data_IF_782498374340
#
_entry.id   IF_782498374340
#
_cell.length_a   1.000
_cell.length_b   1.000
_cell.length_c   1.000
_cell.angle_alpha   90.00
_cell.angle_beta   90.00
_cell.angle_gamma   90.00
#
_symmetry.space_group_name_H-M   'P 1'
#
loop_
_entity.id
_entity.type
_entity.pdbx_description
1 polymer ?
#
# COMPACT_ATOMS: atom_id res chain seq x y z
N UNK A 1 -14.11 -63.24 -15.01
CA UNK A 1 -13.00 -62.06 -14.64
C UNK A 1 -12.73 -61.33 -13.33
N UNK A 2 -13.19 -61.16 -12.20
CA UNK A 2 -13.95 -60.19 -11.25
C UNK A 2 -12.70 -59.22 -11.40
N UNK A 3 -12.57 -58.12 -11.61
CA UNK A 3 -11.92 -57.16 -11.59
C UNK A 3 -11.90 -56.31 -10.63
N UNK A 4 -10.88 -56.35 -9.72
CA UNK A 4 -10.37 -55.74 -8.54
C UNK A 4 -11.14 -54.24 -8.45
N UNK A 5 -12.38 -54.06 -8.07
CA UNK A 5 -12.64 -52.48 -7.68
C UNK A 5 -12.26 -52.37 -6.48
N UNK A 6 -10.71 -51.64 -6.52
CA UNK A 6 -9.72 -51.00 -5.37
C UNK A 6 -10.72 -49.75 -5.54
N UNK A 7 -11.98 -49.11 -4.33
CA UNK A 7 -12.19 -48.09 -4.08
C UNK A 7 -11.11 -47.72 -3.23
N UNK A 8 -11.70 -46.03 -3.64
CA UNK A 8 -10.84 -45.07 -2.62
C UNK A 8 -11.55 -45.29 -0.63
N UNK A 9 -9.90 -45.40 -0.62
CA UNK A 9 -9.79 -45.47 1.22
C UNK A 9 -10.29 -44.36 2.23
N UNK A 10 -10.80 -44.58 2.92
CA UNK A 10 -11.11 -42.77 3.46
C UNK A 10 -10.05 -42.57 4.04
N UNK A 11 -8.45 -43.71 4.51
CA UNK A 11 -7.57 -42.57 5.25
C UNK A 11 -7.07 -42.06 4.12
N UNK A 12 -7.23 -42.31 2.76
CA UNK A 12 -6.26 -42.01 0.77
C UNK A 12 -6.93 -40.59 1.40
N UNK A 13 -8.18 -40.51 1.43
CA UNK A 13 -8.93 -39.03 1.19
C UNK A 13 -8.42 -38.29 2.60
N UNK A 14 -8.17 -38.72 3.65
CA UNK A 14 -7.97 -37.63 5.07
C UNK A 14 -6.31 -37.57 4.91
N UNK A 15 -5.65 -38.43 4.39
CA UNK A 15 -4.00 -37.62 3.57
C UNK A 15 -3.96 -36.85 3.16
N UNK A 16 -5.10 -37.09 1.63
CA UNK A 16 -4.63 -35.67 0.79
C UNK A 16 -5.82 -34.00 1.77
N UNK A 17 -6.70 -34.42 2.18
CA UNK A 17 -7.17 -32.88 2.88
C UNK A 17 -5.88 -32.82 3.88
N UNK A 18 -5.06 -33.40 4.51
CA UNK A 18 -4.15 -32.98 5.84
C UNK A 18 -3.27 -32.61 5.17
N UNK A 19 -2.73 -33.11 3.48
CA UNK A 19 -1.67 -32.21 2.66
C UNK A 19 -2.40 -30.93 2.88
N UNK A 20 -3.39 -31.20 2.16
CA UNK A 20 -4.09 -29.38 1.48
C UNK A 20 -4.04 -28.64 2.29
N UNK A 21 -4.32 -28.73 3.59
CA UNK A 21 -4.91 -28.08 4.75
C UNK A 21 -2.96 -27.44 5.12
N UNK A 22 -2.23 -28.15 5.22
CA UNK A 22 -0.48 -27.68 5.33
C UNK A 22 -0.52 -26.34 4.19
N UNK A 23 -0.61 -27.02 2.96
CA UNK A 23 -0.26 -25.76 1.85
C UNK A 23 -1.06 -24.80 1.72
N UNK A 24 -2.22 -24.83 2.47
CA UNK A 24 -2.99 -23.38 2.55
C UNK A 24 -2.65 -22.64 3.71
N UNK A 25 -2.18 -23.37 4.66
CA UNK A 25 -1.93 -22.55 5.83
C UNK A 25 -0.78 -21.60 5.48
N UNK A 26 0.50 -22.42 4.76
CA UNK A 26 1.65 -21.80 4.38
C UNK A 26 1.40 -20.86 3.50
N UNK A 27 0.65 -20.86 2.36
CA UNK A 27 0.24 -20.00 1.41
C UNK A 27 -0.51 -18.85 1.54
N UNK A 28 -1.55 -18.79 2.27
CA UNK A 28 -2.39 -17.48 3.01
C UNK A 28 -1.57 -16.60 3.25
N UNK A 29 -0.62 -16.38 4.27
CA UNK A 29 -0.13 -15.30 5.11
C UNK A 29 1.12 -14.83 3.45
N UNK A 30 1.25 -15.50 2.86
CA UNK A 30 2.12 -14.66 1.71
C UNK A 30 1.57 -13.78 1.24
N UNK A 31 0.33 -13.89 0.86
CA UNK A 31 -0.45 -13.25 -0.16
C UNK A 31 -0.77 -11.27 0.29
N UNK A 32 -1.53 -11.63 1.86
CA UNK A 32 -1.56 -10.68 2.27
C UNK A 32 -0.76 -9.80 2.88
N UNK A 33 0.29 -10.00 2.95
CA UNK A 33 1.51 -9.46 3.14
C UNK A 33 2.15 -8.54 2.43
N UNK A 34 2.15 -8.89 1.08
CA UNK A 34 2.84 -8.07 -0.25
C UNK A 34 2.04 -6.81 -0.43
N UNK A 35 0.52 -6.82 -0.12
CA UNK A 35 -0.13 -5.29 -0.28
C UNK A 35 -0.02 -4.36 0.58
N UNK A 36 -0.12 -4.58 1.80
CA UNK A 36 0.79 -3.48 2.91
C UNK A 36 1.89 -2.83 2.65
N UNK A 37 2.99 -3.99 2.28
CA UNK A 37 4.22 -3.34 1.98
C UNK A 37 3.96 -2.43 0.56
N UNK A 38 3.75 -2.78 -0.58
CA UNK A 38 3.90 -2.20 -1.56
C UNK A 38 3.13 -0.80 -1.03
N UNK A 39 1.84 -0.58 -0.12
CA UNK A 39 1.20 0.37 0.04
C UNK A 39 2.32 1.29 1.01
N UNK A 40 2.92 1.07 1.64
CA UNK A 40 3.32 1.54 2.71
C UNK A 40 4.84 2.16 1.83
N UNK A 41 5.42 1.75 0.97
CA UNK A 41 6.32 2.41 -0.06
C UNK A 41 5.80 3.34 -0.74
N UNK A 42 4.78 3.23 -1.55
CA UNK A 42 3.94 3.83 -1.92
C UNK A 42 3.90 4.96 -1.29
N UNK A 43 3.17 5.37 -0.46
CA UNK A 43 3.08 5.89 0.64
C UNK A 43 4.33 7.00 0.70
N UNK A 44 5.00 6.01 1.54
CA UNK A 44 6.37 7.13 2.22
C UNK A 44 7.21 7.54 0.96
N UNK A 45 7.15 7.30 -0.65
CA UNK A 45 7.35 7.66 -1.48
C UNK A 45 6.81 8.87 -2.09
N UNK A 46 5.50 8.89 -2.26
CA UNK A 46 4.39 10.23 -2.23
C UNK A 46 4.97 11.16 -1.58
N UNK A 47 5.11 10.78 -0.30
CA UNK A 47 5.51 12.11 0.90
C UNK A 47 6.62 12.07 0.34
N UNK A 48 7.44 11.69 0.23
CA UNK A 48 9.20 12.12 -0.25
C UNK A 48 8.94 13.18 -1.78
N UNK A 49 8.09 13.01 -2.46
CA UNK A 49 7.88 13.99 -3.78
C UNK A 49 6.98 15.08 -2.95
N UNK A 50 6.24 14.88 -2.36
CA UNK A 50 5.14 15.78 -1.87
C UNK A 50 5.74 17.01 -1.01
N UNK A 51 6.51 16.49 -0.01
CA UNK A 51 7.78 17.77 0.58
C UNK A 51 8.80 18.47 -0.36
N UNK A 52 9.62 17.45 -1.42
CA UNK A 52 10.35 17.69 -2.27
C UNK A 52 9.54 19.07 -2.72
N UNK A 53 8.32 19.14 -3.47
CA UNK A 53 7.35 19.95 -4.18
C UNK A 53 7.23 21.12 -3.28
N UNK A 54 6.88 20.94 -2.00
CA UNK A 54 6.56 21.83 -1.01
C UNK A 54 7.59 22.13 -0.96
N UNK A 55 8.63 22.05 -0.56
CA UNK A 55 10.43 22.76 -0.71
C UNK A 55 10.44 23.57 -2.08
N UNK A 56 10.65 22.91 -3.25
CA UNK A 56 10.61 23.88 -4.67
C UNK A 56 9.75 25.26 -4.06
N UNK A 57 7.91 24.83 -4.19
CA UNK A 57 7.25 25.72 -3.68
C UNK A 57 8.19 26.92 -2.51
N UNK A 58 8.27 26.34 -1.75
CA UNK A 58 8.71 27.63 -0.45
C UNK A 58 10.04 28.66 -0.83
N UNK A 59 10.92 27.68 -1.80
CA UNK A 59 12.04 28.46 -2.76
C UNK A 59 11.87 29.75 -3.48
N UNK A 60 10.43 29.37 -4.18
CA UNK A 60 10.01 30.31 -5.28
C UNK A 60 9.21 31.32 -4.40
N UNK A 61 8.17 30.88 -3.97
CA UNK A 61 7.15 31.72 -3.44
C UNK A 61 7.26 32.66 -1.70
N UNK A 62 8.46 31.81 -1.10
CA UNK A 62 8.52 31.91 -0.09
C UNK A 62 7.93 31.53 1.21
N UNK A 63 6.83 30.93 0.89
CA UNK A 63 6.13 30.22 1.74
C UNK A 63 5.44 28.62 1.92
N UNK A 64 5.56 27.83 2.66
CA UNK A 64 4.80 26.32 2.20
C UNK A 64 3.64 26.33 1.41
N UNK A 65 3.19 25.72 0.56
CA UNK A 65 1.58 25.41 -0.03
C UNK A 65 0.59 25.39 1.17
N UNK A 66 0.04 25.60 1.71
CA UNK A 66 -1.61 25.45 2.30
C UNK A 66 -2.07 23.82 1.86
N UNK A 67 -2.31 23.49 0.40
CA UNK A 67 -2.61 22.22 0.07
C UNK A 67 -1.61 21.77 -1.26
N UNK A 68 -2.24 20.59 -1.18
CA UNK A 68 -1.75 19.57 -2.64
C UNK A 68 -2.09 19.76 -3.53
N UNK A 69 -3.81 20.98 -3.72
CA UNK A 69 -3.74 21.09 -4.71
C UNK A 69 -3.44 22.55 -5.48
N UNK A 70 -2.73 23.64 -4.39
CA UNK A 70 -1.60 24.51 -4.98
C UNK A 70 -0.84 24.25 -5.67
N UNK A 71 -0.04 23.11 -5.43
CA UNK A 71 1.45 22.62 -5.84
C UNK A 71 0.79 22.15 -7.28
N UNK A 72 -0.72 21.45 -7.73
CA UNK A 72 -0.89 20.93 -9.21
C UNK A 72 -1.39 22.18 -9.73
N UNK A 73 -2.13 23.40 -9.01
CA UNK A 73 -2.30 24.93 -9.90
C UNK A 73 -1.22 25.18 -10.40
N UNK A 74 -0.44 25.51 -9.38
CA UNK A 74 0.85 25.97 -9.57
C UNK A 74 2.23 25.35 -10.65
N UNK A 75 1.82 23.90 -10.96
CA UNK A 75 3.03 23.59 -11.95
C UNK A 75 3.79 22.73 -11.27
N UNK A 76 3.59 22.59 -9.71
CA UNK A 76 4.71 21.85 -9.22
C UNK A 76 4.37 20.37 -9.50
N UNK A 77 3.40 19.80 -9.09
CA UNK A 77 2.83 18.56 -9.52
C UNK A 77 1.69 18.23 -10.77
N UNK A 78 1.64 17.23 -11.75
CA UNK A 78 0.85 17.44 -12.69
C UNK A 78 -0.35 16.97 -11.91
N UNK A 79 -0.38 16.00 -11.09
CA UNK A 79 -1.56 15.13 -10.39
C UNK A 79 -1.46 15.26 -8.90
N UNK A 80 -2.33 14.98 -8.30
CA UNK A 80 -2.61 14.97 -6.67
C UNK A 80 -2.33 13.34 -6.37
N UNK A 81 -1.33 12.93 -6.10
CA UNK A 81 -0.89 11.42 -5.83
C UNK A 81 -2.33 11.00 -4.57
N UNK A 82 -2.55 9.82 -5.15
CA UNK A 82 -3.84 9.49 -4.16
C UNK A 82 -3.23 8.32 -2.80
N UNK A 83 -3.53 8.31 -1.86
CA UNK A 83 -3.64 7.85 -0.93
C UNK A 83 -3.46 6.03 -1.18
N UNK A 84 -3.04 4.94 -0.87
CA UNK A 84 -2.82 3.62 -1.05
C UNK A 84 -3.71 3.25 -0.05
N UNK A 85 -3.70 3.55 0.96
CA UNK A 85 -4.20 2.70 2.01
C UNK A 85 -5.71 2.70 2.54
N UNK A 86 -6.30 4.06 2.07
CA UNK A 86 -7.87 4.84 2.63
C UNK A 86 -8.59 5.10 1.27
N UNK A 87 -7.58 5.62 -0.15
CA UNK A 87 -7.67 6.07 -1.28
C UNK A 87 -8.26 7.76 -1.11
N UNK A 88 -7.72 8.54 0.29
CA UNK A 88 -8.19 9.67 0.28
C UNK A 88 -6.76 10.65 -0.49
N UNK A 89 -6.91 11.92 -0.24
CA UNK A 89 -6.16 13.35 -0.19
C UNK A 89 -4.91 13.15 0.84
N UNK A 90 -3.69 13.56 0.52
CA UNK A 90 -2.08 14.36 0.94
C UNK A 90 -2.84 15.44 1.67
N UNK A 91 -2.75 15.65 2.71
CA UNK A 91 -2.34 17.16 3.54
C UNK A 91 -1.46 17.14 4.46
N UNK A 92 -0.80 18.87 4.01
CA UNK A 92 -0.34 19.08 4.72
C UNK A 92 -0.72 19.48 6.07
N UNK A 93 0.19 19.18 6.83
CA UNK A 93 0.61 19.97 8.12
C UNK A 93 1.38 20.56 8.67
N UNK A 94 1.60 21.81 9.25
CA UNK A 94 3.03 22.51 9.69
C UNK A 94 3.03 22.46 11.19
N UNK A 95 3.43 21.80 11.57
CA UNK A 95 3.80 21.80 13.08
C UNK A 95 4.59 23.26 13.27
N UNK A 96 4.57 23.75 14.59
CA UNK A 96 4.57 25.18 15.42
C UNK A 96 6.29 25.38 15.41
N UNK A 97 7.42 23.50 15.07
CA UNK A 97 8.43 23.86 14.62
C UNK A 97 8.95 24.11 13.54
N UNK A 98 7.89 24.63 12.82
CA UNK A 98 8.28 24.89 11.31
C UNK A 98 8.30 23.76 10.18
N UNK A 99 8.40 22.41 10.85
CA UNK A 99 8.48 21.35 9.75
C UNK A 99 6.88 20.76 9.30
N UNK A 100 6.97 21.21 8.14
CA UNK A 100 5.50 20.28 6.89
C UNK A 100 5.99 18.52 7.83
N UNK A 101 5.08 18.12 7.54
CA UNK A 101 4.25 16.77 7.46
C UNK A 101 3.01 16.66 6.70
N UNK A 102 3.54 15.73 5.97
CA UNK A 102 2.81 14.95 5.07
C UNK A 102 1.72 13.93 6.10
N UNK A 103 0.70 14.31 5.56
CA UNK A 103 -0.20 13.09 6.45
C UNK A 103 -1.25 12.38 5.00
N UNK A 104 -1.50 11.07 5.47
CA UNK A 104 -2.54 10.56 4.24
C UNK A 104 -3.49 10.26 5.52
N UNK A 105 -4.70 10.86 5.03
CA UNK A 105 -5.76 10.63 5.79
C UNK A 105 -6.55 9.45 5.19
#
# INVERSE_FOLDING_TARGET
MRKDERGFTLIEMLIVLFVIGIILAIALPNLAKTGDVAESQADEANRKVLLAQAENYRLAEGSYPDTVQQLVNKGYLEEAPKCPNSGETYTFNVSSSGSLTVSCQ
#
